data_IF_310789640015
#
_entry.id   IF_310789640015
#
_cell.length_a   1.000
_cell.length_b   1.000
_cell.length_c   1.000
_cell.angle_alpha   90.00
_cell.angle_beta   90.00
_cell.angle_gamma   90.00
#
_symmetry.space_group_name_H-M   'P 1'
#
loop_
_entity.id
_entity.type
_entity.pdbx_description
1 polymer ?
#
# COMPACT_ATOMS: atom_id res chain seq x y z
N UNK A 1 25.21 2.47 -21.59
CA UNK A 1 26.25 2.54 -20.00
C UNK A 1 25.38 3.17 -19.37
N UNK A 2 24.56 2.22 -18.63
CA UNK A 2 23.43 2.64 -17.36
C UNK A 2 23.91 1.84 -16.27
N UNK A 3 24.75 2.90 -15.23
CA UNK A 3 25.20 2.29 -14.09
C UNK A 3 23.64 2.12 -13.21
N UNK A 4 23.82 0.91 -13.28
CA UNK A 4 22.85 0.19 -11.93
C UNK A 4 24.03 -0.47 -11.22
N UNK A 5 23.94 0.72 -10.06
CA UNK A 5 24.65 0.51 -8.90
C UNK A 5 23.47 0.19 -7.72
N UNK A 6 23.70 -0.60 -7.14
CA UNK A 6 22.50 -0.75 -5.89
C UNK A 6 22.98 0.19 -4.71
N UNK A 7 22.31 0.80 -4.43
CA UNK A 7 22.93 1.79 -3.67
C UNK A 7 22.44 1.11 -2.00
N UNK A 8 23.68 0.20 -1.74
CA UNK A 8 23.67 -0.27 -0.76
C UNK A 8 23.73 0.99 0.42
N UNK A 9 23.09 1.38 1.73
CA UNK A 9 23.53 2.38 2.17
C UNK A 9 24.54 1.78 3.28
N UNK A 10 25.30 3.09 3.67
CA UNK A 10 26.92 2.68 4.60
C UNK A 10 25.88 2.25 5.71
N UNK A 11 26.93 0.97 5.87
CA UNK A 11 27.10 0.29 7.31
C UNK A 11 26.17 1.46 8.54
N UNK A 12 25.22 1.00 9.49
CA UNK A 12 24.75 1.51 10.60
C UNK A 12 23.58 2.89 9.97
N UNK A 13 23.24 3.17 9.17
CA UNK A 13 21.91 4.38 9.09
C UNK A 13 21.05 3.92 8.46
N UNK A 14 20.02 3.26 9.29
CA UNK A 14 18.74 3.04 8.88
C UNK A 14 18.13 4.22 8.50
N UNK A 15 17.44 3.15 6.75
CA UNK A 15 16.59 4.35 6.01
C UNK A 15 15.75 4.59 6.58
N UNK A 16 15.48 5.63 6.48
CA UNK A 16 13.86 6.47 7.64
C UNK A 16 12.65 6.35 6.28
N UNK A 17 11.65 5.62 7.06
CA UNK A 17 10.46 5.57 6.19
C UNK A 17 10.01 6.97 5.74
N UNK A 18 9.96 8.00 4.69
CA UNK A 18 9.45 8.95 3.97
C UNK A 18 8.44 8.81 3.51
N UNK A 19 7.66 10.11 3.74
CA UNK A 19 5.99 9.82 3.24
C UNK A 19 6.40 11.53 3.11
N UNK A 20 6.45 12.20 1.26
CA UNK A 20 6.57 13.34 0.77
C UNK A 20 7.52 14.11 1.38
N UNK A 21 7.42 14.60 2.46
CA UNK A 21 8.98 15.75 3.13
C UNK A 21 8.92 15.51 4.42
N UNK A 22 8.30 14.21 5.37
CA UNK A 22 8.47 14.04 6.25
C UNK A 22 9.39 12.88 6.31
N UNK A 23 10.08 12.93 7.33
CA UNK A 23 10.90 11.08 7.16
C UNK A 23 10.40 10.50 8.93
N UNK A 24 10.47 9.48 9.11
CA UNK A 24 9.82 8.65 10.42
C UNK A 24 11.03 8.09 10.68
N UNK A 25 11.83 7.88 11.90
CA UNK A 25 12.09 6.93 12.82
C UNK A 25 11.66 6.68 13.79
N UNK A 26 12.62 5.99 14.31
CA UNK A 26 12.42 5.23 15.73
C UNK A 26 13.34 5.59 16.88
N UNK A 27 13.35 5.66 17.96
CA UNK A 27 13.93 5.77 19.30
C UNK A 27 13.61 4.82 20.33
N UNK A 28 14.32 4.38 21.07
CA UNK A 28 14.24 3.31 22.31
C UNK A 28 14.74 4.12 23.58
N UNK A 29 15.39 5.45 23.08
CA UNK A 29 15.62 6.05 24.16
C UNK A 29 14.63 7.09 25.05
N UNK A 30 14.93 7.24 26.44
CA UNK A 30 14.01 8.05 27.24
C UNK A 30 14.67 8.85 28.07
N UNK A 31 14.54 9.91 28.22
CA UNK A 31 14.71 10.52 29.57
C UNK A 31 13.36 10.24 30.54
N UNK A 32 13.45 9.98 31.84
CA UNK A 32 12.46 9.83 33.14
C UNK A 32 12.33 11.16 33.38
N UNK A 33 10.67 12.17 33.14
CA UNK A 33 10.71 13.27 33.49
C UNK A 33 9.95 13.05 35.06
N UNK A 34 9.14 12.21 35.13
CA UNK A 34 8.64 11.95 36.82
C UNK A 34 7.98 10.24 36.84
N UNK A 35 7.77 9.91 38.07
CA UNK A 35 6.85 8.90 38.32
C UNK A 35 6.26 9.01 39.53
N UNK A 36 5.29 7.90 40.08
CA UNK A 36 4.31 8.59 41.24
C UNK A 36 4.99 7.51 42.40
N UNK A 37 6.25 7.42 42.34
CA UNK A 37 6.51 7.41 43.95
C UNK A 37 6.51 7.44 44.34
N UNK A 38 6.16 7.61 45.75
CA UNK A 38 5.80 8.19 47.05
C UNK A 38 4.12 8.50 47.33
N UNK A 39 3.72 8.49 46.20
CA UNK A 39 2.24 8.69 45.55
C UNK A 39 1.09 7.78 45.66
N UNK A 40 -0.46 7.98 46.80
CA UNK A 40 -1.52 6.91 46.39
C UNK A 40 -2.09 6.84 45.29
N UNK A 41 -1.94 7.39 44.09
CA UNK A 41 -2.34 6.99 43.11
C UNK A 41 -1.66 5.78 42.34
N UNK A 42 -2.21 4.92 41.29
CA UNK A 42 -1.95 4.21 40.46
C UNK A 42 -0.48 4.19 39.79
N UNK A 43 0.78 3.55 40.17
CA UNK A 43 2.19 3.42 39.68
C UNK A 43 1.97 3.83 37.98
N UNK A 44 3.05 4.74 37.56
CA UNK A 44 2.92 5.12 36.44
C UNK A 44 4.12 5.64 36.70
N UNK A 45 5.02 6.13 35.08
CA UNK A 45 6.28 6.86 34.79
C UNK A 45 5.92 7.47 33.54
N UNK A 46 6.76 8.58 33.26
CA UNK A 46 6.63 9.32 32.70
C UNK A 46 7.80 9.95 31.81
N UNK A 47 7.63 9.74 30.58
CA UNK A 47 9.24 9.77 30.13
C UNK A 47 8.95 11.05 28.42
N UNK A 48 10.57 11.62 28.57
CA UNK A 48 10.46 12.32 27.39
C UNK A 48 11.55 11.71 26.37
N UNK A 49 10.99 11.38 24.69
CA UNK A 49 11.90 10.54 24.19
C UNK A 49 13.18 11.39 23.57
N UNK A 50 14.36 10.64 23.78
CA UNK A 50 15.68 11.53 23.23
C UNK A 50 16.31 10.58 22.56
N UNK A 51 15.69 11.28 20.99
CA UNK A 51 16.63 11.00 19.80
C UNK A 51 17.95 10.70 19.90
N UNK A 52 18.63 10.07 20.14
CA UNK A 52 20.53 10.32 19.56
C UNK A 52 20.80 10.92 18.86
N UNK A 53 21.51 12.10 18.88
CA UNK A 53 21.70 13.15 17.61
C UNK A 53 22.89 12.68 16.74
N UNK A 54 23.45 11.87 17.08
CA UNK A 54 24.82 10.95 16.15
C UNK A 54 23.89 10.28 15.36
N UNK A 55 22.82 9.22 16.12
CA UNK A 55 22.22 8.48 15.11
C UNK A 55 21.15 9.03 14.65
N UNK A 56 20.20 9.57 15.06
CA UNK A 56 19.35 10.39 14.77
C UNK A 56 18.98 12.09 14.46
N UNK A 57 20.37 12.88 14.01
CA UNK A 57 20.23 14.20 13.62
C UNK A 57 18.93 14.76 13.20
N UNK A 58 18.71 15.86 14.11
CA UNK A 58 17.06 16.61 13.55
C UNK A 58 16.03 15.75 13.61
N UNK A 59 15.98 14.35 13.84
CA UNK A 59 14.41 14.27 15.18
C UNK A 59 14.09 14.77 16.04
N UNK A 60 12.84 15.00 15.87
CA UNK A 60 12.45 15.75 17.14
C UNK A 60 10.69 14.41 17.55
N UNK A 61 10.62 14.23 18.85
CA UNK A 61 9.46 13.78 19.55
C UNK A 61 8.15 14.10 18.86
N UNK A 62 7.21 13.55 19.19
CA UNK A 62 5.64 13.91 18.75
C UNK A 62 4.86 14.20 19.63
N UNK A 63 5.59 14.08 21.29
CA UNK A 63 4.64 13.65 22.54
C UNK A 63 5.47 13.04 23.01
N UNK A 64 5.34 12.95 24.49
CA UNK A 64 5.57 12.28 25.48
C UNK A 64 5.03 10.84 25.99
N UNK A 65 5.69 10.12 26.67
CA UNK A 65 5.23 8.59 27.26
C UNK A 65 4.90 8.51 28.08
N UNK A 66 4.00 7.62 28.45
CA UNK A 66 3.19 7.36 30.06
C UNK A 66 3.09 5.79 29.87
N UNK A 67 3.41 5.38 30.97
CA UNK A 67 3.16 3.76 31.02
C UNK A 67 3.36 3.09 32.32
N UNK A 68 1.94 2.53 32.54
CA UNK A 68 2.15 1.55 33.59
C UNK A 68 3.19 1.23 34.06
N UNK A 69 3.36 1.77 35.70
CA UNK A 69 3.98 1.21 36.79
C UNK A 69 5.45 2.38 36.27
N UNK A 70 6.76 2.01 37.60
CA UNK A 70 8.01 2.52 37.81
C UNK A 70 9.02 2.22 36.53
N UNK A 71 8.89 1.02 36.07
CA UNK A 71 9.46 0.50 35.19
C UNK A 71 10.83 1.37 34.11
N UNK A 72 11.77 1.06 33.86
CA UNK A 72 12.89 1.62 32.91
C UNK A 72 11.97 0.90 31.24
N UNK A 73 12.17 1.75 30.57
CA UNK A 73 11.74 1.81 29.33
C UNK A 73 12.61 1.70 28.38
N UNK A 74 14.05 2.34 28.46
CA UNK A 74 15.08 2.21 27.74
C UNK A 74 15.30 0.87 26.63
N UNK A 75 14.96 0.47 25.98
CA UNK A 75 15.24 -0.58 25.24
C UNK A 75 14.15 -1.53 24.99
N UNK A 76 13.10 -1.36 25.82
CA UNK A 76 12.25 -1.93 26.21
C UNK A 76 10.83 -1.57 24.84
N UNK A 77 10.52 -0.07 24.90
CA UNK A 77 9.95 0.57 24.42
C UNK A 77 10.43 1.08 23.12
N UNK A 78 9.81 1.28 21.76
CA UNK A 78 9.79 2.02 20.78
C UNK A 78 9.07 2.97 20.50
N UNK A 79 9.30 4.34 19.89
CA UNK A 79 8.23 5.37 19.65
C UNK A 79 8.91 5.65 18.24
N UNK A 80 8.00 6.55 17.59
CA UNK A 80 8.62 7.16 15.84
C UNK A 80 8.61 8.62 16.41
N UNK A 81 9.86 9.02 15.76
CA UNK A 81 10.40 10.20 15.73
C UNK A 81 10.48 11.01 14.02
N UNK A 82 10.38 12.03 14.00
CA UNK A 82 10.06 12.75 12.92
C UNK A 82 11.02 13.83 12.56
N UNK A 83 11.95 13.67 11.21
CA UNK A 83 12.35 14.73 10.60
C UNK A 83 12.35 15.59 9.60
N UNK A 84 12.66 16.58 9.23
CA UNK A 84 12.29 17.41 7.95
C UNK A 84 12.90 16.59 6.73
N UNK A 85 12.60 16.21 5.87
CA UNK A 85 13.34 15.59 4.49
C UNK A 85 14.30 17.30 4.17
N UNK A 86 15.03 16.67 3.78
CA UNK A 86 16.16 17.48 3.10
C UNK A 86 15.55 17.95 1.06
N UNK A 87 14.70 17.56 0.77
CA UNK A 87 13.66 17.72 -0.36
C UNK A 87 12.34 18.03 0.17
N UNK A 88 11.95 19.13 -0.53
CA UNK A 88 10.74 19.86 -0.22
C UNK A 88 9.87 18.50 -0.89
N UNK A 89 8.09 18.95 -0.59
CA UNK A 89 7.12 17.95 -0.66
C UNK A 89 7.14 18.26 -2.75
N UNK A 90 6.68 16.98 -2.89
CA UNK A 90 6.72 17.16 -4.42
C UNK A 90 5.33 17.89 -4.87
N UNK A 91 4.32 18.20 -4.09
CA UNK A 91 3.34 19.78 -3.69
C UNK A 91 4.07 20.67 -3.13
N UNK A 92 4.45 21.76 -4.60
CA UNK A 92 4.87 23.36 -3.68
C UNK A 92 4.07 23.80 -3.04
N UNK A 93 2.80 23.67 -3.11
CA UNK A 93 1.82 24.05 -2.01
C UNK A 93 1.93 23.90 -1.07
N UNK A 94 2.00 22.49 -0.38
CA UNK A 94 2.44 21.92 0.90
C UNK A 94 3.74 22.52 0.99
N UNK A 95 3.87 23.45 1.97
CA UNK A 95 5.15 24.03 2.82
C UNK A 95 5.87 22.77 3.70
N UNK A 96 6.48 23.16 4.50
CA UNK A 96 6.43 22.15 5.69
C UNK A 96 6.19 21.10 6.11
N UNK A 97 6.56 19.90 6.54
CA UNK A 97 6.17 18.79 7.02
C UNK A 97 5.89 19.34 8.83
N UNK A 98 6.95 19.40 9.12
CA UNK A 98 7.48 19.73 10.69
C UNK A 98 7.12 21.28 10.91
N UNK A 99 6.27 21.82 12.16
CA UNK A 99 6.65 22.91 12.41
C UNK A 99 6.68 22.72 14.52
N UNK A 100 7.42 23.69 14.60
CA UNK A 100 7.48 24.12 16.29
C UNK A 100 5.60 24.55 16.80
N UNK A 101 5.20 23.93 18.20
CA UNK A 101 3.79 24.69 18.34
C UNK A 101 4.08 25.92 18.63
N UNK A 102 3.17 26.89 18.48
CA UNK A 102 2.87 28.03 18.52
C UNK A 102 2.34 28.65 19.77
N UNK A 103 2.09 27.60 20.81
CA UNK A 103 1.93 27.44 22.43
C UNK A 103 1.85 26.68 22.92
N UNK A 104 1.62 26.34 24.08
CA UNK A 104 1.74 25.20 25.19
C UNK A 104 0.00 25.83 26.22
N UNK A 105 -0.96 24.75 26.28
CA UNK A 105 -1.88 24.97 27.19
C UNK A 105 -1.53 23.94 28.09
N UNK A 106 -1.85 24.66 29.41
CA UNK A 106 -1.58 23.46 30.64
C UNK A 106 -2.93 22.59 30.79
N UNK A 107 -2.51 21.41 30.62
CA UNK A 107 -3.34 20.19 30.84
C UNK A 107 -3.60 20.35 32.31
N UNK A 108 -2.38 20.32 33.52
CA UNK A 108 -2.57 19.51 34.43
C UNK A 108 -0.86 19.66 35.07
N UNK A 109 -1.03 19.85 36.66
CA UNK A 109 0.56 20.13 37.20
C UNK A 109 0.28 19.76 38.49
N UNK A 110 0.77 18.66 39.20
CA UNK A 110 0.58 18.32 40.18
C UNK A 110 0.79 18.55 41.86
N UNK A 111 0.48 20.02 41.90
CA UNK A 111 0.43 20.99 42.78
C UNK A 111 -0.96 20.51 43.89
N UNK A 112 -0.32 19.98 45.25
CA UNK A 112 -1.15 19.46 46.14
C UNK A 112 -0.46 17.95 46.53
N UNK A 113 -0.32 17.51 45.41
CA UNK A 113 0.08 16.34 45.75
C UNK A 113 0.91 15.48 46.65
N UNK A 114 1.72 16.60 47.28
CA UNK A 114 3.21 16.20 48.42
C UNK A 114 3.90 15.25 47.64
N UNK A 115 4.13 15.38 46.36
CA UNK A 115 4.89 14.93 45.37
C UNK A 115 6.42 15.63 45.76
N UNK A 116 7.93 14.81 45.45
CA UNK A 116 9.19 15.68 45.89
C UNK A 116 9.53 15.84 44.56
N UNK A 117 8.96 15.56 43.49
CA UNK A 117 9.33 16.20 41.92
C UNK A 117 8.00 16.66 41.70
N UNK A 118 8.33 17.42 40.93
CA UNK A 118 7.22 18.63 40.31
C UNK A 118 6.80 18.31 38.86
N UNK A 119 5.35 17.76 38.27
CA UNK A 119 5.20 17.60 37.24
C UNK A 119 4.26 18.50 36.41
N UNK A 120 4.04 18.94 35.27
CA UNK A 120 3.44 19.58 34.56
C UNK A 120 3.03 18.98 33.50
N UNK A 121 1.64 18.86 32.87
CA UNK A 121 1.57 17.99 31.20
C UNK A 121 0.61 18.91 30.76
N UNK A 122 0.67 19.37 29.46
CA UNK A 122 1.10 20.20 28.55
C UNK A 122 0.07 19.96 27.39
N UNK A 123 -0.20 20.86 26.62
CA UNK A 123 -1.27 20.66 25.18
C UNK A 123 -0.32 21.45 24.43
N UNK A 124 -0.01 20.79 23.06
CA UNK A 124 0.67 21.46 22.53
C UNK A 124 0.25 22.37 21.49
N UNK A 125 0.19 23.69 20.77
CA UNK A 125 -0.98 24.26 20.37
C UNK A 125 0.12 24.37 19.15
N UNK A 126 -0.40 23.83 17.92
CA UNK A 126 0.13 23.47 16.63
C UNK A 126 -0.29 24.70 15.62
N UNK A 127 0.86 25.29 14.90
CA UNK A 127 0.20 26.25 14.46
C UNK A 127 -0.96 25.79 13.13
N UNK A 128 -1.56 26.62 12.27
CA UNK A 128 -2.58 26.64 11.15
C UNK A 128 -1.94 25.48 10.11
N UNK A 129 -2.76 24.44 9.85
CA UNK A 129 -2.23 23.29 8.89
C UNK A 129 -1.78 22.35 9.36
N UNK A 130 -1.30 21.94 10.95
CA UNK A 130 -0.80 21.02 11.43
C UNK A 130 -1.62 20.55 12.65
N UNK A 131 -0.98 19.51 13.20
CA UNK A 131 -1.64 19.11 14.01
C UNK A 131 -0.67 18.55 15.56
N UNK A 132 -0.89 18.53 16.52
CA UNK A 132 -0.41 17.63 17.37
C UNK A 132 -0.87 16.30 17.58
N UNK A 133 0.49 15.65 17.81
CA UNK A 133 0.09 13.52 18.05
C UNK A 133 0.44 13.22 19.61
N UNK A 134 0.81 14.49 20.61
CA UNK A 134 0.96 14.21 22.07
C UNK A 134 0.88 15.07 22.75
N UNK A 135 0.94 14.81 24.31
CA UNK A 135 1.20 15.78 24.90
C UNK A 135 2.29 15.69 25.45
N UNK A 136 3.14 17.12 26.13
CA UNK A 136 4.16 17.04 26.59
C UNK A 136 4.19 17.34 28.25
N UNK A 137 5.11 16.73 29.20
CA UNK A 137 5.80 16.85 30.14
C UNK A 137 6.77 18.01 30.60
N UNK A 138 6.58 18.31 31.60
CA UNK A 138 7.75 19.32 32.17
C UNK A 138 8.03 18.95 33.72
N UNK A 139 9.29 19.26 34.04
CA UNK A 139 9.85 18.54 35.20
C UNK A 139 9.42 19.73 36.27
N UNK A 140 8.91 20.80 36.04
CA UNK A 140 8.49 21.90 36.98
C UNK A 140 7.01 22.30 36.34
N UNK A 141 6.64 23.74 36.79
CA UNK A 141 5.31 24.01 36.37
C UNK A 141 5.08 25.23 35.38
N UNK A 142 6.59 25.28 34.67
CA UNK A 142 6.33 26.29 33.64
C UNK A 142 6.09 25.60 32.13
N UNK A 143 6.07 26.14 31.42
CA UNK A 143 5.63 25.79 29.97
C UNK A 143 7.05 25.09 28.79
N UNK A 144 6.92 24.30 28.75
CA UNK A 144 8.23 23.37 28.03
C UNK A 144 8.35 24.21 26.86
N UNK A 145 10.29 24.10 26.62
CA UNK A 145 10.53 24.27 25.21
C UNK A 145 9.93 24.17 23.98
N UNK A 146 9.67 25.51 23.05
CA UNK A 146 9.10 25.02 22.21
C UNK A 146 9.72 23.91 21.02
N UNK A 147 10.90 23.91 21.10
CA UNK A 147 11.83 22.55 20.78
C UNK A 147 11.16 21.42 21.37
N UNK A 148 11.03 21.15 22.47
CA UNK A 148 10.53 19.98 22.88
C UNK A 148 9.70 18.68 21.90
N UNK A 149 8.68 18.78 21.24
CA UNK A 149 8.24 18.70 20.18
C UNK A 149 7.93 18.65 18.36
N UNK A 150 7.65 18.20 17.93
CA UNK A 150 7.00 19.15 16.62
C UNK A 150 5.98 18.26 15.98
N UNK A 151 4.34 19.42 15.94
CA UNK A 151 3.78 19.18 15.06
C UNK A 151 4.02 19.10 13.52
N UNK A 152 2.78 18.06 13.03
CA UNK A 152 2.67 17.53 11.73
C UNK A 152 2.14 18.21 11.05
N UNK A 153 2.12 18.35 9.24
CA UNK A 153 1.10 18.52 8.64
C UNK A 153 0.19 17.78 8.70
N UNK A 154 -1.11 18.98 8.32
CA UNK A 154 -2.39 17.84 8.54
C UNK A 154 -2.82 16.68 7.72
N UNK A 155 -2.30 16.71 6.76
CA UNK A 155 -2.71 15.63 5.04
C UNK A 155 -1.73 14.62 5.84
N UNK A 156 -0.38 14.81 6.25
CA UNK A 156 0.18 13.38 6.48
C UNK A 156 -0.14 12.56 7.67
N UNK A 157 -1.44 12.93 8.14
CA UNK A 157 -1.88 12.17 9.83
C UNK A 157 -3.59 11.68 8.96
N UNK A 158 -3.94 11.07 9.98
CA UNK A 158 -5.48 10.58 9.98
C UNK A 158 -5.65 10.53 11.56
N UNK A 159 -7.03 11.34 11.78
CA UNK A 159 -8.12 11.02 12.46
C UNK A 159 -8.32 9.66 13.25
N UNK A 160 -7.96 9.23 14.98
CA UNK A 160 -8.03 8.33 15.28
C UNK A 160 -8.76 8.30 16.37
N UNK A 161 -9.34 6.78 16.72
CA UNK A 161 -9.69 6.50 17.99
C UNK A 161 -8.72 6.86 19.42
N UNK A 162 -8.90 6.59 20.54
CA UNK A 162 -8.08 6.15 21.99
C UNK A 162 -8.22 4.90 22.09
N UNK A 163 -7.12 4.55 23.15
CA UNK A 163 -7.13 3.15 23.78
C UNK A 163 -7.93 3.57 25.40
N UNK A 164 -8.51 2.54 25.51
CA UNK A 164 -8.72 2.68 27.38
C UNK A 164 -7.55 3.95 28.07
N UNK A 165 -7.93 4.13 29.17
CA UNK A 165 -7.36 5.06 29.72
C UNK A 165 -5.96 4.27 30.28
N UNK A 166 -4.99 5.08 30.47
CA UNK A 166 -3.58 4.80 30.72
C UNK A 166 -3.34 4.49 32.14
N UNK A 167 -3.68 5.98 32.54
CA UNK A 167 -3.66 6.28 33.45
C UNK A 167 -4.48 7.37 34.17
N UNK A 168 -5.07 7.67 35.22
CA UNK A 168 -5.42 9.02 36.09
C UNK A 168 -4.56 9.25 36.92
N UNK A 169 -4.96 10.92 37.67
CA UNK A 169 -4.00 11.02 38.75
C UNK A 169 -5.01 11.05 40.38
N UNK A 170 -6.41 9.99 40.19
CA UNK A 170 -7.11 9.67 41.48
C UNK A 170 -6.20 9.20 42.57
N UNK A 171 -6.19 9.64 43.93
CA UNK A 171 -4.88 9.50 44.79
C UNK A 171 -3.94 9.89 44.52
N UNK A 172 -3.53 11.12 44.08
CA UNK A 172 -2.29 11.62 43.93
C UNK A 172 -1.84 12.96 44.80
N UNK A 173 -3.54 13.68 45.08
CA UNK A 173 -3.51 14.12 45.72
C UNK A 173 -3.32 15.70 45.35
N UNK A 174 -3.24 15.79 44.08
CA UNK A 174 -3.43 17.03 42.81
C UNK A 174 -4.51 17.50 42.79
N UNK A 175 -4.64 19.42 42.77
CA UNK A 175 -5.43 19.80 43.02
C UNK A 175 -6.82 19.80 42.13
N UNK A 176 -5.59 19.28 40.56
CA UNK A 176 -6.30 19.63 39.69
C UNK A 176 -6.39 17.80 39.16
N UNK A 177 -7.18 17.63 37.74
CA UNK A 177 -7.24 16.23 37.66
C UNK A 177 -7.00 15.60 35.98
N UNK A 178 -6.61 14.77 35.63
CA UNK A 178 -6.04 14.41 34.09
C UNK A 178 -6.13 12.97 34.36
N UNK A 179 -6.73 12.78 33.06
CA UNK A 179 -6.81 11.55 32.23
C UNK A 179 -5.52 11.46 31.37
N UNK A 180 -4.66 9.96 30.93
CA UNK A 180 -4.05 9.77 29.62
C UNK A 180 -4.38 8.67 28.92
N UNK A 181 -4.86 9.00 27.48
CA UNK A 181 -4.84 7.56 26.64
C UNK A 181 -3.66 7.19 25.92
N UNK A 182 -3.30 6.08 24.94
CA UNK A 182 -2.96 6.73 23.44
C UNK A 182 -3.60 6.56 22.36
N UNK A 183 -3.15 6.95 21.22
CA UNK A 183 -3.84 6.99 19.93
C UNK A 183 -3.98 5.59 19.13
N UNK A 184 -5.29 5.33 18.94
CA UNK A 184 -5.45 3.68 18.03
C UNK A 184 -5.82 3.73 17.17
N UNK A 185 -4.71 3.46 15.88
CA UNK A 185 -4.83 3.78 14.53
C UNK A 185 -6.45 3.09 14.13
N UNK A 186 -6.71 4.09 13.02
CA UNK A 186 -8.05 3.48 12.60
C UNK A 186 -7.81 2.18 11.46
N UNK A 187 -8.74 1.99 11.08
CA UNK A 187 -9.09 1.01 10.05
C UNK A 187 -8.23 1.39 8.77
N UNK A 188 -7.46 0.44 8.36
CA UNK A 188 -6.09 1.14 7.09
C UNK A 188 -6.90 1.04 5.79
N UNK A 189 -6.82 2.13 5.19
CA UNK A 189 -7.43 2.11 3.44
C UNK A 189 -6.62 1.32 2.84
N UNK A 190 -6.91 0.66 1.20
CA UNK A 190 -5.91 0.47 0.49
C UNK A 190 -4.79 0.87 0.04
N UNK A 191 -3.52 -0.15 0.32
CA UNK A 191 -2.21 0.47 0.04
C UNK A 191 -2.06 1.00 1.20
N UNK A 192 -2.35 1.73 2.26
CA UNK A 192 -2.04 2.54 3.13
C UNK A 192 -1.50 1.47 4.80
N UNK A 193 -1.16 2.33 5.67
CA UNK A 193 -0.67 2.12 6.83
C UNK A 193 -0.77 3.20 7.87
N UNK A 194 -1.63 2.98 9.05
CA UNK A 194 -1.54 4.13 10.15
C UNK A 194 -0.81 3.43 10.73
N UNK A 195 -0.37 4.48 12.11
CA UNK A 195 1.02 4.26 12.62
C UNK A 195 0.58 4.98 14.21
N UNK A 196 0.68 4.74 15.17
CA UNK A 196 0.34 5.66 16.40
C UNK A 196 2.00 6.42 16.70
N UNK A 197 2.18 7.45 17.06
CA UNK A 197 3.05 7.37 17.32
C UNK A 197 3.80 6.95 18.75
N UNK A 198 3.42 6.38 19.66
CA UNK A 198 3.80 5.97 21.20
C UNK A 198 3.78 6.85 21.99
N UNK A 199 2.85 7.99 21.75
CA UNK A 199 3.51 9.42 22.63
C UNK A 199 1.77 9.19 23.30
N UNK A 200 1.34 9.73 24.56
CA UNK A 200 0.37 9.65 25.19
C UNK A 200 -0.63 11.34 25.52
N UNK A 201 -1.77 11.43 25.39
CA UNK A 201 -2.22 12.47 25.34
C UNK A 201 -2.88 12.57 26.44
N UNK A 202 -3.01 13.76 26.75
CA UNK A 202 -3.73 14.19 28.35
C UNK A 202 -5.13 15.17 28.15
N UNK A 203 -6.17 14.98 29.35
CA UNK A 203 -6.90 15.98 29.42
C UNK A 203 -7.48 16.27 30.87
N UNK A 204 -7.73 17.42 31.18
CA UNK A 204 -8.42 18.03 32.40
C UNK A 204 -9.52 17.22 32.92
N UNK A 205 -9.73 16.37 32.67
CA UNK A 205 -10.90 15.22 33.53
C UNK A 205 -10.67 14.39 33.34
N UNK A 206 -11.29 13.22 34.67
CA UNK A 206 -11.81 12.01 34.23
C UNK A 206 -12.51 11.26 33.56
N UNK A 207 -13.33 12.14 32.51
CA UNK A 207 -14.41 11.56 31.54
C UNK A 207 -14.19 11.77 30.61
N UNK A 208 -13.88 11.27 29.30
CA UNK A 208 -13.19 11.29 27.82
C UNK A 208 -14.59 12.03 27.35
N UNK A 209 -14.46 13.08 26.66
CA UNK A 209 -15.16 13.99 25.95
C UNK A 209 -15.70 13.42 24.30
N UNK A 210 -16.96 14.02 24.52
CA UNK A 210 -17.32 12.68 22.80
C UNK A 210 -16.47 13.08 21.59
N UNK A 211 -16.00 13.93 21.50
CA UNK A 211 -14.68 14.65 20.53
C UNK A 211 -13.88 14.64 20.83
N UNK A 212 -12.71 13.80 21.21
CA UNK A 212 -10.93 14.17 21.30
C UNK A 212 -10.11 13.67 20.32
N UNK A 213 -9.49 15.01 19.95
CA UNK A 213 -8.74 14.78 18.38
C UNK A 213 -7.68 13.97 19.09
N UNK A 214 -7.47 13.40 17.88
CA UNK A 214 -6.43 12.27 18.40
C UNK A 214 -5.61 11.89 17.16
N UNK A 215 -4.60 11.90 16.44
CA UNK A 215 -4.17 11.65 15.08
C UNK A 215 -3.22 10.52 15.11
N UNK A 216 -3.10 9.68 14.04
CA UNK A 216 -2.08 8.70 13.81
C UNK A 216 -1.18 9.28 12.62
N UNK A 217 -0.53 8.94 12.06
CA UNK A 217 0.85 9.00 11.13
C UNK A 217 0.09 7.86 9.73
N UNK A 218 -0.28 9.24 9.03
CA UNK A 218 -0.63 8.12 7.71
C UNK A 218 0.56 8.27 6.46
N UNK A 219 0.81 6.58 6.77
CA UNK A 219 1.90 6.05 5.44
C UNK A 219 0.94 5.28 4.61
N UNK A 220 2.07 5.49 3.47
CA UNK A 220 1.56 4.58 2.12
C UNK A 220 2.74 3.25 2.22
N UNK A 221 1.98 2.18 1.33
CA UNK A 221 2.46 0.64 1.17
C UNK A 221 3.57 1.41 -0.05
N UNK A 222 5.06 1.54 0.08
CA UNK A 222 5.78 1.77 -1.31
C UNK A 222 5.46 0.70 -1.91
N UNK A 223 4.87 0.88 -3.29
CA UNK A 223 4.78 -0.32 -4.79
C UNK A 223 5.32 -0.05 -6.00
N UNK A 224 6.32 -0.99 -6.18
CA UNK A 224 6.90 -1.09 -7.24
C UNK A 224 6.43 -1.87 -8.39
N UNK A 225 5.94 -1.56 -9.55
CA UNK A 225 5.27 -2.44 -10.51
C UNK A 225 6.47 -2.15 -11.56
N UNK A 226 6.45 -3.92 -11.99
CA UNK A 226 7.17 -3.94 -12.92
C UNK A 226 6.59 -4.39 -14.18
N UNK A 227 7.35 -4.49 -15.53
CA UNK A 227 6.62 -4.94 -16.54
C UNK A 227 5.67 -6.89 -16.54
N UNK A 228 4.69 -6.62 -16.44
CA UNK A 228 4.05 -8.21 -16.40
C UNK A 228 4.41 -8.65 -17.47
N UNK A 229 4.43 -10.28 -17.32
CA UNK A 229 4.73 -10.97 -18.48
C UNK A 229 3.71 -10.94 -19.72
N UNK A 230 4.26 -10.78 -20.87
CA UNK A 230 4.02 -11.34 -22.10
C UNK A 230 2.81 -12.12 -22.39
N UNK A 231 1.77 -11.77 -22.87
CA UNK A 231 0.89 -12.90 -23.38
C UNK A 231 1.19 -13.55 -24.56
N UNK A 232 1.07 -15.09 -23.81
CA UNK A 232 1.54 -16.21 -24.87
C UNK A 232 0.59 -16.34 -26.93
N UNK A 233 1.55 -16.39 -27.34
CA UNK A 233 0.59 -16.45 -29.01
C UNK A 233 1.12 -18.01 -29.53
N UNK A 234 -0.01 -18.23 -29.67
CA UNK A 234 0.19 -19.32 -30.46
C UNK A 234 0.40 -19.16 -31.68
N UNK A 235 1.36 -19.23 -32.27
CA UNK A 235 2.34 -19.41 -33.72
C UNK A 235 2.44 -20.61 -34.57
N UNK A 236 1.62 -21.82 -33.96
CA UNK A 236 1.95 -23.10 -34.76
C UNK A 236 0.43 -23.39 -33.78
N UNK A 237 0.39 -24.98 -34.50
CA UNK A 237 -0.57 -26.00 -33.84
C UNK A 237 -0.75 -26.32 -32.85
N UNK A 238 0.55 -26.47 -31.72
CA UNK A 238 0.55 -26.89 -30.64
C UNK A 238 1.41 -25.52 -29.79
N UNK A 239 1.12 -25.48 -28.33
CA UNK A 239 1.70 -24.29 -27.66
C UNK A 239 3.03 -24.40 -27.25
N UNK A 240 3.69 -23.19 -27.24
CA UNK A 240 5.41 -23.51 -26.91
C UNK A 240 5.18 -23.37 -25.21
N UNK A 241 6.25 -24.03 -24.64
CA UNK A 241 6.29 -23.82 -23.25
C UNK A 241 6.51 -22.08 -22.59
N UNK A 242 5.55 -21.46 -21.68
CA UNK A 242 5.96 -20.69 -21.08
C UNK A 242 7.18 -20.37 -20.39
N UNK A 243 7.69 -19.27 -20.80
CA UNK A 243 9.25 -19.23 -19.97
C UNK A 243 8.74 -18.53 -18.55
N UNK A 244 9.80 -18.71 -17.57
CA UNK A 244 9.64 -18.25 -16.32
C UNK A 244 10.39 -16.70 -15.95
N UNK A 245 9.04 -16.25 -15.86
CA UNK A 245 9.58 -14.55 -15.23
C UNK A 245 10.59 -14.38 -14.72
N UNK A 246 11.78 -13.80 -15.10
CA UNK A 246 12.67 -12.88 -14.63
C UNK A 246 12.96 -12.27 -13.31
N UNK A 247 12.12 -11.49 -13.24
CA UNK A 247 11.91 -10.58 -12.37
C UNK A 247 10.15 -10.52 -11.73
N UNK A 248 10.36 -10.21 -10.31
CA UNK A 248 8.47 -10.20 -9.87
C UNK A 248 8.03 -8.77 -10.81
N UNK A 249 6.78 -9.27 -10.53
CA UNK A 249 5.81 -7.95 -10.98
C UNK A 249 5.53 -7.01 -10.01
N UNK A 250 5.39 -6.97 -9.28
CA UNK A 250 5.37 -6.19 -8.34
C UNK A 250 6.01 -6.26 -6.72
N UNK A 251 6.72 -5.64 -6.47
CA UNK A 251 7.25 -5.72 -5.19
C UNK A 251 6.77 -4.46 -4.11
N UNK A 252 6.17 -5.01 -2.93
CA UNK A 252 6.00 -3.70 -1.57
C UNK A 252 7.11 -3.96 -0.81
N UNK A 253 7.38 -2.67 -0.48
CA UNK A 253 7.88 -2.38 0.84
C UNK A 253 6.75 -2.32 2.00
N UNK A 254 7.21 -2.91 2.58
CA UNK A 254 6.49 -2.94 4.37
C UNK A 254 7.88 -2.80 5.49
N UNK A 255 7.38 -2.08 6.42
CA UNK A 255 8.55 -1.19 7.46
C UNK A 255 8.33 -2.50 8.49
N UNK A 256 9.36 -2.54 8.80
CA UNK A 256 9.54 -3.96 9.88
C UNK A 256 8.40 -3.95 10.88
N UNK A 257 8.01 -2.85 11.61
CA UNK A 257 6.84 -2.81 12.71
C UNK A 257 5.51 -3.52 11.99
N UNK A 258 5.21 -3.35 10.56
CA UNK A 258 4.11 -4.57 10.05
C UNK A 258 4.53 -5.71 9.65
N UNK A 259 5.67 -6.46 9.85
CA UNK A 259 5.91 -7.76 10.11
C UNK A 259 5.72 -8.37 11.16
N UNK A 260 5.67 -9.43 11.52
CA UNK A 260 5.95 -10.61 12.23
C UNK A 260 7.72 -11.62 11.59
N UNK A 261 8.41 -11.32 12.50
CA UNK A 261 9.64 -12.40 11.84
C UNK A 261 9.82 -13.45 13.03
N UNK A 262 9.78 -14.36 13.06
CA UNK A 262 10.20 -15.44 13.84
C UNK A 262 11.84 -15.36 14.41
N UNK A 263 12.81 -15.05 13.29
CA UNK A 263 13.90 -14.92 13.48
C UNK A 263 14.75 -14.21 14.68
N UNK A 264 13.45 -12.56 14.34
CA UNK A 264 14.19 -11.47 14.83
C UNK A 264 13.50 -10.82 15.73
N UNK A 265 13.87 -10.45 17.49
CA UNK A 265 13.03 -9.35 17.75
C UNK A 265 12.32 -8.34 17.39
N UNK A 266 11.76 -7.81 17.63
CA UNK A 266 11.36 -5.96 17.42
C UNK A 266 12.25 -5.26 16.97
N UNK A 267 12.94 -4.99 18.15
CA UNK A 267 14.19 -4.46 17.72
C UNK A 267 15.49 -4.81 17.12
N UNK A 268 15.60 -6.40 16.91
CA UNK A 268 16.41 -6.25 15.62
C UNK A 268 15.92 -6.57 14.20
N UNK A 269 14.65 -6.40 14.31
CA UNK A 269 14.03 -5.90 12.68
C UNK A 269 14.15 -4.94 12.32
N UNK A 270 14.03 -3.97 13.83
CA UNK A 270 14.43 -2.00 13.13
C UNK A 270 15.95 -2.02 12.50
N UNK A 271 17.05 -2.64 13.16
CA UNK A 271 18.89 -2.58 12.42
C UNK A 271 18.62 -3.70 11.67
N UNK A 272 18.27 -4.69 11.60
CA UNK A 272 18.66 -5.83 10.53
C UNK A 272 17.50 -5.77 9.51
N UNK A 273 16.45 -5.45 9.40
CA UNK A 273 15.51 -5.62 8.19
C UNK A 273 14.37 -5.02 8.35
N UNK A 274 15.07 -3.40 8.38
CA UNK A 274 14.31 -2.02 8.28
C UNK A 274 12.88 -1.72 7.78
N UNK A 275 12.94 -2.79 6.28
CA UNK A 275 12.30 -2.64 5.29
C UNK A 275 11.71 -4.13 5.18
N UNK A 276 10.83 -5.05 4.58
CA UNK A 276 10.76 -6.24 4.11
C UNK A 276 10.21 -6.17 2.97
N UNK A 277 10.40 -6.78 2.24
CA UNK A 277 10.05 -6.86 0.72
C UNK A 277 8.79 -8.30 0.49
N UNK A 278 7.48 -7.33 0.16
CA UNK A 278 6.60 -8.89 -0.38
C UNK A 278 6.13 -8.77 -1.87
N UNK A 279 7.29 -9.65 -2.34
CA UNK A 279 6.71 -9.66 -3.57
C UNK A 279 5.95 -10.75 -4.32
N UNK A 280 5.69 -10.39 -5.54
CA UNK A 280 4.82 -11.01 -6.50
C UNK A 280 5.11 -11.15 -7.96
N UNK A 281 5.04 -12.56 -8.27
CA UNK A 281 5.62 -12.75 -9.33
C UNK A 281 4.31 -13.47 -10.52
N UNK A 282 4.12 -12.89 -11.80
CA UNK A 282 3.11 -13.27 -12.49
C UNK A 282 3.51 -14.28 -13.61
N UNK A 283 2.63 -15.29 -14.02
CA UNK A 283 3.23 -15.98 -15.15
C UNK A 283 1.85 -17.08 -15.43
N UNK A 284 2.07 -17.18 -16.71
CA UNK A 284 0.72 -17.57 -17.83
C UNK A 284 1.46 -19.01 -17.76
N UNK A 285 -0.15 -19.66 -16.41
CA UNK A 285 -0.21 -21.23 -16.74
C UNK A 285 -1.15 -21.77 -17.92
N UNK A 286 -0.76 -22.13 -18.62
CA UNK A 286 -1.31 -23.31 -19.66
C UNK A 286 -2.53 -23.56 -19.20
N UNK A 287 -4.04 -23.07 -19.14
CA UNK A 287 -5.03 -24.40 -18.93
C UNK A 287 -5.34 -25.67 -19.84
N UNK A 288 -5.32 -25.51 -21.16
CA UNK A 288 -5.75 -26.45 -22.07
C UNK A 288 -5.44 -25.54 -23.42
N UNK A 289 -5.71 -26.48 -24.13
CA UNK A 289 -5.38 -26.86 -26.09
C UNK A 289 -6.18 -27.65 -26.16
N UNK A 290 -6.52 -27.22 -27.63
CA UNK A 290 -7.21 -27.53 -28.31
C UNK A 290 -6.87 -27.66 -30.20
N UNK A 291 -6.85 -28.45 -31.00
CA UNK A 291 -7.04 -28.39 -32.38
C UNK A 291 -8.45 -28.81 -32.70
N UNK A 292 -9.33 -27.77 -33.58
CA UNK A 292 -10.30 -28.04 -34.58
C UNK A 292 -10.10 -28.16 -35.62
N UNK A 293 -10.42 -29.85 -36.39
CA UNK A 293 -9.67 -30.47 -37.29
C UNK A 293 -10.92 -30.48 -38.55
N UNK A 294 -12.47 -30.41 -37.55
CA UNK A 294 -13.18 -30.49 -38.33
C UNK A 294 -13.94 -29.22 -39.68
N UNK A 295 -14.75 -29.52 -39.98
CA UNK A 295 -15.05 -28.23 -40.88
C UNK A 295 -16.06 -27.55 -40.17
N UNK A 296 -16.46 -28.00 -39.03
CA UNK A 296 -17.94 -27.27 -37.72
C UNK A 296 -17.12 -26.74 -36.65
N UNK A 297 -17.51 -25.37 -36.01
CA UNK A 297 -17.76 -25.61 -34.94
C UNK A 297 -17.34 -26.28 -33.78
N UNK A 298 -16.22 -26.47 -32.99
CA UNK A 298 -16.51 -27.66 -31.96
C UNK A 298 -16.46 -26.76 -30.49
N UNK A 299 -16.90 -27.73 -28.97
CA UNK A 299 -16.38 -26.98 -27.99
C UNK A 299 -15.82 -27.86 -27.33
N UNK A 300 -14.82 -27.19 -26.48
CA UNK A 300 -13.56 -27.68 -26.04
C UNK A 300 -14.14 -27.19 -24.47
N UNK A 301 -13.76 -28.17 -23.15
CA UNK A 301 -13.78 -27.74 -22.13
C UNK A 301 -12.58 -27.99 -21.27
N UNK A 302 -11.90 -27.39 -20.35
CA UNK A 302 -10.43 -27.89 -20.01
C UNK A 302 -11.40 -27.14 -18.22
N UNK A 303 -10.39 -28.18 -17.32
CA UNK A 303 -10.62 -28.10 -15.94
C UNK A 303 -9.15 -27.87 -15.00
N UNK A 304 -9.79 -27.34 -14.24
CA UNK A 304 -7.86 -26.12 -14.06
C UNK A 304 -8.23 -26.16 -12.30
N UNK A 305 -7.33 -26.93 -11.21
CA UNK A 305 -7.07 -26.46 -9.93
C UNK A 305 -6.74 -25.18 -10.02
N UNK A 306 -6.69 -24.41 -8.79
CA UNK A 306 -6.19 -23.65 -8.30
C UNK A 306 -5.18 -23.67 -7.54
N UNK A 307 -3.81 -22.60 -7.59
CA UNK A 307 -3.14 -22.42 -7.34
C UNK A 307 -2.82 -22.11 -5.38
N UNK A 308 -3.80 -21.50 -5.38
CA UNK A 308 -4.02 -21.46 -4.07
C UNK A 308 -4.48 -22.50 -2.55
N UNK A 309 -3.82 -22.32 -1.88
CA UNK A 309 -4.13 -23.60 -0.32
C UNK A 309 -4.22 -22.77 0.60
N UNK A 310 -5.70 -22.84 1.35
CA UNK A 310 -6.19 -22.19 2.53
C UNK A 310 -4.93 -22.40 3.71
N UNK A 311 -4.38 -23.32 3.74
CA UNK A 311 -3.36 -23.95 4.77
C UNK A 311 -1.87 -23.15 4.81
N UNK A 312 -1.24 -22.77 3.15
CA UNK A 312 -0.17 -21.76 2.78
C UNK A 312 -0.65 -20.66 3.21
N UNK A 313 -1.58 -20.01 3.13
CA UNK A 313 -1.75 -18.71 3.51
C UNK A 313 -2.00 -18.58 4.68
N UNK A 314 -2.80 -19.22 5.26
CA UNK A 314 -3.07 -19.50 6.97
C UNK A 314 -1.82 -19.80 7.60
N UNK A 315 -0.55 -20.46 7.22
CA UNK A 315 0.59 -20.79 7.67
C UNK A 315 1.56 -18.83 7.61
N UNK A 316 1.14 -18.44 6.42
CA UNK A 316 1.62 -17.42 5.97
C UNK A 316 1.09 -16.29 6.79
N UNK A 317 0.09 -16.06 7.35
CA UNK A 317 -0.76 -14.96 8.21
C UNK A 317 0.01 -14.97 9.49
N UNK A 318 0.19 -16.62 10.13
CA UNK A 318 -0.11 -16.86 11.21
C UNK A 318 1.78 -16.38 11.60
N UNK A 319 2.55 -16.59 10.64
CA UNK A 319 4.22 -16.50 11.01
C UNK A 319 4.03 -14.76 10.80
N UNK A 320 3.81 -14.34 9.66
CA UNK A 320 4.24 -13.26 9.48
C UNK A 320 3.22 -11.98 10.33
N UNK A 321 2.07 -12.22 10.56
CA UNK A 321 0.67 -11.16 10.37
C UNK A 321 0.04 -10.64 9.68
N UNK A 322 0.83 -10.68 8.51
CA UNK A 322 0.31 -10.03 7.14
C UNK A 322 -1.21 -10.91 6.37
N UNK A 323 -1.71 -9.85 6.33
CA UNK A 323 -3.12 -10.55 5.65
C UNK A 323 -3.44 -9.64 4.24
N UNK A 324 -4.04 -10.79 3.40
CA UNK A 324 -4.19 -10.71 1.94
C UNK A 324 -5.48 -10.40 2.51
N UNK A 325 -6.67 -9.63 1.54
CA UNK A 325 -7.67 -8.88 1.44
C UNK A 325 -8.37 -8.43 2.47
N UNK A 326 -7.63 -8.56 3.43
CA UNK A 326 -8.45 -7.60 5.08
C UNK A 326 -7.05 -6.93 5.74
N UNK A 327 -7.77 -6.00 6.75
CA UNK A 327 -6.36 -5.12 6.98
C UNK A 327 -6.04 -6.01 8.34
N UNK A 328 -4.77 -6.21 8.66
CA UNK A 328 -3.97 -6.37 9.79
C UNK A 328 -3.39 -5.52 10.82
N UNK A 329 -3.54 -5.43 11.92
CA UNK A 329 -3.17 -4.31 13.04
C UNK A 329 -2.66 -5.77 14.36
N UNK A 330 -1.66 -4.38 15.14
CA UNK A 330 -1.00 -4.61 15.96
C UNK A 330 -2.24 -5.52 17.03
N UNK A 331 -1.74 -5.98 18.14
CA UNK A 331 -2.50 -5.94 19.62
C UNK A 331 -2.31 -4.90 20.34
N UNK A 332 -3.53 -4.49 21.04
CA UNK A 332 -3.57 -2.86 21.66
C UNK A 332 -2.73 -2.97 23.17
N UNK A 333 -1.95 -3.98 23.38
CA UNK A 333 -1.21 -4.53 24.78
C UNK A 333 0.11 -4.18 23.80
N UNK A 334 0.39 -4.22 22.73
CA UNK A 334 1.62 -3.66 22.21
C UNK A 334 2.68 -2.52 22.23
N UNK A 335 3.57 -2.35 22.15
CA UNK A 335 4.32 -1.08 22.89
C UNK A 335 4.58 0.46 20.79
N UNK A 336 4.12 -0.64 19.86
CA UNK A 336 3.58 0.42 18.86
C UNK A 336 2.13 0.20 17.83
N UNK A 337 1.57 0.73 17.79
CA UNK A 337 0.34 0.16 17.56
C UNK A 337 0.08 0.93 15.93
N UNK A 338 -0.04 -0.16 14.96
CA UNK A 338 -0.29 -0.02 13.99
C UNK A 338 -1.58 -0.61 13.51
N UNK A 339 -2.48 -0.25 12.00
CA UNK A 339 -3.18 -0.57 11.10
C UNK A 339 -2.38 -0.93 10.04
N UNK A 340 -2.67 -1.95 8.67
CA UNK A 340 -2.58 -2.03 7.53
C UNK A 340 -3.19 -2.68 6.35
N UNK A 341 -3.59 -2.60 5.28
CA UNK A 341 -3.86 -2.75 4.46
C UNK A 341 -2.99 -3.20 2.92
N UNK A 342 -2.55 -3.98 2.27
CA UNK A 342 -2.12 -4.68 0.98
C UNK A 342 -3.06 -3.90 0.35
N UNK A 343 -2.65 -3.56 -0.79
CA UNK A 343 -3.48 -2.70 -2.31
C UNK A 343 -4.37 -3.90 -2.70
N UNK A 344 -5.39 -3.91 -3.69
CA UNK A 344 -6.44 -4.85 -4.04
C UNK A 344 -5.58 -5.24 -5.22
N UNK A 345 -4.86 -3.80 -6.09
CA UNK A 345 -4.02 -4.56 -7.56
C UNK A 345 -2.62 -5.99 -7.41
N UNK A 346 -2.01 -5.51 -5.71
CA UNK A 346 -1.54 -6.00 -5.72
C UNK A 346 -1.99 -7.34 -5.33
N UNK A 347 -2.56 -7.21 -4.40
CA UNK A 347 -3.51 -9.12 -3.89
C UNK A 347 -4.38 -9.47 -4.88
N UNK A 348 -4.67 -9.02 -5.82
CA UNK A 348 -5.63 -9.58 -6.73
C UNK A 348 -7.18 -10.07 -6.24
N UNK A 349 -7.67 -9.25 -5.40
CA UNK A 349 -8.74 -9.69 -4.70
C UNK A 349 -9.41 -8.67 -4.37
N UNK A 350 -10.53 -8.47 -3.86
CA UNK A 350 -11.55 -6.99 -3.77
C UNK A 350 -11.88 -7.06 -2.07
N UNK A 351 -12.13 -5.72 -1.92
CA UNK A 351 -12.53 -5.67 -0.51
C UNK A 351 -13.44 -7.34 -0.50
N UNK A 352 -13.29 -7.92 0.83
CA UNK A 352 -14.42 -9.07 1.56
C UNK A 352 -14.62 -10.46 0.47
N UNK A 353 -13.66 -10.87 -0.34
CA UNK A 353 -13.73 -11.76 -0.89
C UNK A 353 -12.89 -13.09 -0.39
N UNK A 354 -14.15 -13.73 -0.44
CA UNK A 354 -13.08 -15.34 0.33
C UNK A 354 -12.43 -16.11 -0.65
N UNK A 355 -11.70 -15.20 -1.89
CA UNK A 355 -11.20 -16.22 -3.09
C UNK A 355 -10.35 -16.37 -2.78
N UNK A 356 -9.26 -15.99 -1.77
CA UNK A 356 -7.87 -16.70 -1.49
C UNK A 356 -8.11 -17.74 -0.61
N UNK A 357 -9.29 -18.03 -0.35
CA UNK A 357 -9.92 -19.54 0.58
C UNK A 357 -10.37 -20.45 -0.34
N UNK A 358 -10.94 -19.87 -1.60
CA UNK A 358 -11.64 -20.76 -2.31
C UNK A 358 -11.10 -21.39 -3.08
N UNK A 359 -11.38 -23.17 -2.54
CA UNK A 359 -10.82 -24.45 -3.47
C UNK A 359 -11.04 -24.91 -4.77
N UNK A 360 -12.15 -24.41 -5.46
CA UNK A 360 -12.94 -24.25 -6.71
C UNK A 360 -12.05 -24.60 -7.62
N UNK A 361 -12.37 -25.56 -8.50
CA UNK A 361 -11.65 -25.44 -9.77
C UNK A 361 -12.12 -24.56 -10.95
N UNK A 362 -11.38 -24.03 -11.74
CA UNK A 362 -11.78 -22.93 -12.66
C UNK A 362 -12.15 -24.04 -14.28
N UNK A 363 -13.36 -23.93 -14.55
CA UNK A 363 -13.81 -24.54 -16.25
C UNK A 363 -13.60 -23.38 -16.63
N UNK A 364 -12.83 -23.71 -17.97
CA UNK A 364 -12.92 -22.83 -19.07
C UNK A 364 -13.85 -23.76 -20.04
N UNK A 365 -14.09 -23.22 -21.00
CA UNK A 365 -15.05 -23.29 -22.13
C UNK A 365 -15.25 -22.62 -22.95
N UNK A 366 -14.38 -23.41 -24.51
CA UNK A 366 -14.02 -22.11 -25.77
C UNK A 366 -14.77 -23.10 -26.98
N UNK A 367 -15.69 -22.25 -27.32
CA UNK A 367 -16.25 -23.02 -29.12
C UNK A 367 -14.60 -22.33 -29.79
N UNK A 368 -14.54 -23.24 -30.56
CA UNK A 368 -13.54 -23.42 -31.58
C UNK A 368 -13.88 -23.28 -32.90
N UNK A 369 -13.69 -22.77 -33.63
CA UNK A 369 -13.75 -22.35 -35.60
C UNK A 369 -13.03 -23.58 -36.00
N UNK A 370 -13.86 -23.83 -37.01
CA UNK A 370 -13.16 -24.74 -37.91
C UNK A 370 -11.44 -24.68 -38.26
N UNK A 371 -10.91 -25.89 -38.26
CA UNK A 371 -9.82 -25.83 -38.50
C UNK A 371 -8.99 -24.51 -38.28
N UNK A 372 -8.92 -24.43 -36.79
CA UNK A 372 -8.35 -23.70 -36.12
C UNK A 372 -8.04 -24.75 -34.60
N UNK A 373 -6.18 -23.90 -34.12
CA UNK A 373 -6.29 -24.14 -32.50
C UNK A 373 -5.85 -23.19 -32.16
N UNK A 374 -6.54 -23.67 -30.63
CA UNK A 374 -6.85 -22.58 -29.59
C UNK A 374 -5.82 -23.20 -28.79
N UNK A 375 -5.39 -22.12 -27.66
CA UNK A 375 -4.76 -22.18 -26.04
C UNK A 375 -5.14 -21.10 -25.23
N UNK A 376 -5.53 -21.79 -24.03
CA UNK A 376 -6.40 -20.95 -23.13
C UNK A 376 -5.01 -21.14 -21.42
N UNK A 377 -4.70 -19.56 -21.13
CA UNK A 377 -4.02 -19.88 -20.26
C UNK A 377 -4.82 -18.47 -19.14
N UNK A 378 -4.08 -18.76 -18.19
CA UNK A 378 -4.78 -18.13 -16.55
C UNK A 378 -3.04 -17.39 -16.36
N UNK A 379 -3.41 -16.61 -15.55
CA UNK A 379 -2.29 -16.21 -14.67
C UNK A 379 -2.03 -16.74 -13.25
N UNK A 380 -1.53 -17.37 -13.07
CA UNK A 380 -0.74 -17.83 -11.86
C UNK A 380 0.02 -16.81 -11.05
N UNK A 381 0.35 -16.47 -9.78
CA UNK A 381 1.23 -15.35 -9.21
C UNK A 381 1.49 -16.20 -8.22
N UNK A 382 2.59 -16.34 -7.83
CA UNK A 382 3.68 -16.52 -6.60
C UNK A 382 4.14 -15.22 -5.75
N UNK A 383 3.87 -15.58 -4.64
CA UNK A 383 4.14 -14.57 -3.17
C UNK A 383 5.92 -14.82 -2.55
N UNK A 384 6.54 -13.79 -2.14
CA UNK A 384 7.25 -14.26 -1.61
C UNK A 384 7.53 -13.23 -0.75
N UNK A 385 8.35 -12.98 0.88
CA UNK A 385 8.23 -12.61 1.70
C UNK A 385 9.77 -12.60 2.07
N UNK A 386 10.81 -11.27 1.76
CA UNK A 386 11.96 -11.25 2.02
C UNK A 386 12.72 -10.37 3.11
N UNK A 387 13.50 -10.62 3.84
CA UNK A 387 14.33 -9.58 4.75
C UNK A 387 15.40 -8.68 3.90
N UNK A 388 15.67 -7.64 4.51
CA UNK A 388 16.44 -6.79 3.68
C UNK A 388 17.70 -7.42 3.22
N UNK A 389 18.18 -8.40 4.21
CA UNK A 389 19.67 -9.43 2.88
C UNK A 389 18.85 -10.39 1.60
N UNK A 390 17.78 -10.34 1.07
CA UNK A 390 17.02 -11.13 0.51
C UNK A 390 16.79 -12.45 0.83
N UNK A 391 17.28 -13.05 2.62
CA UNK A 391 16.73 -14.14 3.11
C UNK A 391 15.21 -14.15 3.00
N UNK A 392 14.56 -15.24 2.78
CA UNK A 392 12.86 -15.70 2.67
C UNK A 392 12.44 -15.50 4.38
N UNK A 393 11.37 -15.10 4.60
CA UNK A 393 10.88 -15.27 5.35
C UNK A 393 10.02 -16.05 6.03
N UNK A 394 8.86 -16.83 4.86
CA UNK A 394 8.38 -17.76 5.05
C UNK A 394 8.39 -19.06 3.43
N UNK A 395 8.15 -19.39 3.30
CA UNK A 395 8.14 -20.08 1.59
C UNK A 395 7.02 -19.43 1.55
N UNK A 396 7.03 -19.97 -0.58
CA UNK A 396 6.44 -19.47 -1.26
C UNK A 396 4.68 -19.78 -1.21
N UNK A 397 4.19 -18.84 -1.58
CA UNK A 397 2.41 -19.51 -1.58
C UNK A 397 1.93 -18.41 -3.04
N UNK A 398 0.64 -19.34 -3.46
CA UNK A 398 0.15 -19.10 -4.71
C UNK A 398 -0.84 -18.64 -4.84
N UNK A 399 -1.56 -17.90 -5.52
CA UNK A 399 -2.47 -17.77 -6.62
C UNK A 399 -3.88 -17.40 -7.71
N UNK A 400 -4.13 -18.11 -7.84
CA UNK A 400 -4.54 -18.15 -9.50
C UNK A 400 -5.50 -17.44 -9.50
N UNK A 401 -5.57 -16.85 -10.36
CA UNK A 401 -6.34 -15.45 -11.18
C UNK A 401 -7.41 -16.00 -11.74
N UNK A 402 -8.71 -16.20 -11.18
CA UNK A 402 -9.82 -16.59 -12.25
C UNK A 402 -10.34 -15.59 -13.65
N UNK A 403 -10.11 -14.44 -13.13
CA UNK A 403 -10.65 -13.59 -14.24
C UNK A 403 -9.31 -12.68 -15.48
N UNK A 404 -8.64 -14.17 -15.27
CA UNK A 404 -7.27 -13.78 -15.82
C UNK A 404 -7.25 -14.39 -17.47
N UNK A 405 -8.63 -14.79 -17.93
CA UNK A 405 -8.32 -15.73 -18.91
C UNK A 405 -8.11 -14.72 -20.13
N UNK A 406 -6.68 -15.49 -20.73
CA UNK A 406 -6.13 -15.51 -22.14
C UNK A 406 -6.54 -16.37 -23.18
N UNK A 407 -7.08 -16.15 -24.13
CA UNK A 407 -6.88 -17.40 -25.07
C UNK A 407 -6.33 -16.50 -26.24
N UNK A 408 -5.47 -17.09 -27.05
CA UNK A 408 -4.52 -17.51 -28.27
C UNK A 408 -5.12 -18.24 -29.33
N UNK A 409 -5.07 -17.76 -30.52
CA UNK A 409 -5.82 -18.96 -31.78
C UNK A 409 -4.78 -19.25 -32.79
N UNK A 410 -4.78 -20.00 -33.51
CA UNK A 410 -4.01 -20.61 -34.87
C UNK A 410 -4.68 -20.50 -35.75
N UNK A 411 -4.44 -20.37 -36.78
CA UNK A 411 -4.93 -20.67 -38.24
C UNK A 411 -3.90 -20.87 -39.08
N UNK A 412 -3.61 -22.21 -39.94
CA UNK A 412 -2.68 -22.66 -40.71
C UNK A 412 -2.89 -21.66 -41.90
N UNK A 413 -2.08 -20.75 -42.72
CA UNK A 413 -2.19 -20.11 -44.06
C UNK A 413 -2.75 -21.08 -44.96
N UNK A 414 -3.80 -20.75 -45.36
CA UNK A 414 -4.35 -21.33 -46.45
C UNK A 414 -3.28 -21.04 -47.99
N UNK A 415 -3.27 -22.06 -48.34
CA UNK A 415 -2.62 -21.97 -49.43
C UNK A 415 -3.21 -21.02 -51.08
N UNK A 416 -2.76 -19.98 -51.26
CA UNK A 416 -3.44 -18.83 -52.19
C UNK A 416 -3.68 -19.98 -53.68
N UNK A 417 -5.05 -19.82 -53.66
CA UNK A 417 -5.53 -20.60 -54.79
C UNK A 417 -5.35 -19.82 -55.97
N UNK A 418 -3.94 -19.81 -56.70
CA UNK A 418 -3.68 -18.66 -57.82
C UNK A 418 -4.57 -19.74 -58.65
N UNK A 419 -6.00 -18.27 -58.89
CA UNK A 419 -7.07 -19.01 -59.81
C UNK A 419 -5.97 -18.33 -61.39
N UNK A 420 -5.58 -18.84 -62.50
CA UNK A 420 -5.58 -18.75 -63.76
C UNK A 420 -6.75 -18.70 -64.47
N UNK A 421 -6.50 -16.90 -64.84
CA UNK A 421 -7.49 -16.83 -65.69
C UNK A 421 -7.82 -17.44 -67.12
N UNK A 422 -8.74 -18.11 -67.23
CA UNK A 422 -9.46 -18.34 -68.08
C UNK A 422 -9.16 -17.80 -69.55
N UNK A 423 -8.52 -18.12 -70.63
CA UNK A 423 -8.52 -17.31 -71.78
C UNK A 423 -9.46 -16.85 -72.20
N UNK A 424 -9.95 -15.54 -72.46
CA UNK A 424 -10.99 -14.32 -73.23
C UNK A 424 -10.69 -15.39 -74.55
N UNK A 425 -12.28 -15.00 -75.25
CA UNK A 425 -12.49 -15.27 -76.36
C UNK A 425 -12.01 -14.41 -77.45
N UNK A 426 -11.29 -15.38 -78.42
CA UNK A 426 -11.25 -14.13 -80.15
C UNK A 426 -12.76 -13.65 -80.68
N UNK A 427 -12.67 -12.46 -80.84
CA UNK A 427 -13.47 -12.20 -81.93
C UNK A 427 -13.17 -12.02 -83.17
N UNK A 428 -13.87 -12.70 -83.90
CA UNK A 428 -14.01 -12.45 -85.80
C UNK A 428 -14.62 -11.66 -86.09
N UNK A 429 -14.08 -10.73 -87.29
CA UNK A 429 -14.48 -9.28 -87.73
C UNK A 429 -15.86 -9.62 -88.85
N UNK A 430 -17.00 -8.68 -88.41
CA UNK A 430 -17.74 -8.73 -89.46
C UNK A 430 -17.97 -7.57 -90.60
N UNK A 431 -18.30 -7.61 -91.26
CA UNK A 431 -18.36 -7.07 -92.56
C UNK A 431 -19.56 -5.74 -92.86
N UNK A 432 -18.97 -4.85 -93.58
CA UNK A 432 -19.51 -3.57 -93.91
C UNK A 432 -20.75 -4.23 -94.74
N UNK A 433 -22.06 -3.02 -95.17
CA UNK A 433 -22.67 -1.61 -95.62
C UNK A 433 -23.76 -2.02 -95.86
N UNK A 434 -24.44 -1.41 -96.03
CA UNK A 434 -24.46 0.19 -96.17
C UNK A 434 -25.45 1.56 -95.73
N UNK A 435 -25.65 2.36 -95.12
CA UNK A 435 -26.26 4.05 -95.04
C UNK A 435 -27.87 4.28 -95.78
N UNK A 436 -27.77 5.03 -95.09
CA UNK A 436 -28.80 6.26 -95.46
C UNK A 436 -29.81 6.79 -94.13
N UNK A 437 -30.17 8.08 -93.85
CA UNK A 437 -29.29 9.35 -94.28
C UNK A 437 -30.09 10.47 -92.98
N UNK A 438 -29.56 11.47 -92.64
CA UNK A 438 -30.40 12.35 -92.35
C UNK A 438 -30.03 12.86 -90.65
N UNK A 439 -29.53 14.18 -90.68
CA UNK A 439 -29.61 15.28 -89.95
C UNK A 439 -29.92 15.74 -88.39
N UNK A 440 -28.61 15.95 -87.78
CA UNK A 440 -27.79 17.64 -87.55
C UNK A 440 -28.31 17.83 -86.21
N UNK A 441 -27.81 17.95 -85.34
CA UNK A 441 -27.16 19.37 -84.25
C UNK A 441 -28.39 19.37 -83.69
N UNK A 442 -28.30 20.29 -82.01
CA UNK A 442 -26.80 20.15 -81.35
C UNK A 442 -26.84 20.41 -80.10
N UNK A 443 -26.35 20.18 -78.62
CA UNK A 443 -26.22 21.12 -78.12
C UNK A 443 -26.99 22.25 -77.19
N UNK A 444 -26.55 22.16 -75.71
CA UNK A 444 -25.73 21.62 -74.77
C UNK A 444 -26.41 22.66 -73.35
N UNK A 445 -25.75 22.01 -72.82
CA UNK A 445 -25.69 23.39 -70.85
C UNK A 445 -26.77 22.54 -70.07
N UNK A 446 -25.99 22.20 -69.49
CA UNK A 446 -25.34 22.46 -67.73
C UNK A 446 -26.34 23.33 -66.95
N UNK A 447 -26.81 23.05 -65.31
CA UNK A 447 -26.13 22.96 -64.38
C UNK A 447 -26.48 24.22 -63.03
N UNK A 448 -27.29 23.66 -62.15
CA UNK A 448 -27.14 24.60 -60.85
C UNK A 448 -28.13 24.07 -59.67
N UNK A 449 -27.09 24.24 -58.65
CA UNK A 449 -28.01 23.39 -57.19
C UNK A 449 -28.71 24.38 -56.77
N UNK A 450 -28.94 24.81 -55.48
CA UNK A 450 -29.90 23.53 -54.20
C UNK A 450 -30.82 24.04 -53.75
N UNK A 451 -30.61 23.80 -52.74
CA UNK A 451 -31.58 24.45 -50.68
C UNK A 451 -32.98 24.20 -50.80
N UNK A 452 -32.89 23.23 -49.85
CA UNK A 452 -33.50 23.47 -48.28
C UNK A 452 -33.22 22.89 -47.04
N UNK A 453 -32.72 23.52 -45.58
CA UNK A 453 -33.56 23.45 -44.46
C UNK A 453 -34.57 22.60 -44.45
N UNK A 454 -34.62 22.20 -42.93
CA UNK A 454 -34.87 23.37 -41.85
C UNK A 454 -34.77 22.22 -40.35
N UNK A 455 -34.90 23.06 -39.37
CA UNK A 455 -34.33 22.86 -37.70
C UNK A 455 -35.67 22.27 -36.77
N UNK A 456 -35.48 21.57 -35.41
CA UNK A 456 -35.89 21.88 -34.30
C UNK A 456 -36.82 21.33 -33.84
N UNK A 457 -36.95 21.59 -32.08
CA UNK A 457 -36.24 21.94 -31.26
C UNK A 457 -35.87 21.15 -30.23
#
# INVERSE_FOLDING_TARGET
>A
MTTNTPITPPAGRIEPIRIDNLLISFTTEFLRVWDTDGLQAKPASFWHPTPAPDVLPGYFPLGDVVTRGPGNINGKRVVAVACEAASPSADPAKGKALRRPDDYELIWKDSGSGSKRDLSIWRPIPPEGYVALGSVCSSDHEKPSFNAVRCIREDLVIASNTSDRVWDDKGSGARQRVSTWSAVPPVAASGEIHLASGSFVGLNDYTKPAHFPVYCLRLKIALQINPRPTAPVLCAETPTAVAAPENPSYVASLPWFTVKDPHYSRIEQLSYSPFYLLERTDQYLLVGHAQNAENHNQIFRWTTPRAQRAGSLQAFTHTTSVEFGAQWQTNLHDPLLFSARLGHDFTQCEIHSNEWLNPAVIDVVAVVDKKRSVAAYLIQSDYRLLRADGTSVTNTFSYTDGNSLHISQYAPMEPETVVVAAPEPVVEPIAQAPVADDEISAALAQTELPVTTDTAP
#
